data_IF_591670286235
#
_entry.id   IF_591670286235
#
_cell.length_a   1.000
_cell.length_b   1.000
_cell.length_c   1.000
_cell.angle_alpha   90.00
_cell.angle_beta   90.00
_cell.angle_gamma   90.00
#
_symmetry.space_group_name_H-M   'P 1'
#
loop_
_entity.id
_entity.type
_entity.pdbx_description
1 polymer ?
#
# COMPACT_ATOMS: atom_id res chain seq x y z
N UNK A 1 31.33 79.05 -14.53
CA UNK A 1 29.99 78.52 -15.47
C UNK A 1 30.67 77.39 -16.06
N UNK A 2 30.25 76.21 -14.95
CA UNK A 2 30.26 75.18 -15.07
C UNK A 2 29.17 74.14 -15.16
N UNK A 3 28.61 73.72 -16.56
CA UNK A 3 27.21 72.93 -16.72
C UNK A 3 27.77 71.63 -16.57
N UNK A 4 27.69 70.80 -15.95
CA UNK A 4 27.52 69.04 -15.99
C UNK A 4 26.26 68.72 -16.31
N UNK A 5 25.89 68.46 -17.60
CA UNK A 5 24.70 67.91 -17.92
C UNK A 5 24.65 66.25 -17.39
N UNK A 6 23.78 65.88 -16.20
CA UNK A 6 23.54 64.74 -16.37
C UNK A 6 22.32 63.94 -16.92
N UNK A 7 22.97 63.13 -17.94
CA UNK A 7 21.99 61.99 -18.60
C UNK A 7 21.52 61.03 -17.85
N UNK A 8 20.37 60.84 -17.44
CA UNK A 8 19.68 60.00 -16.76
C UNK A 8 19.57 59.21 -17.67
N UNK A 9 19.58 58.11 -18.65
CA UNK A 9 19.14 56.88 -19.49
C UNK A 9 18.37 56.19 -18.21
N UNK A 10 16.69 56.25 -18.49
CA UNK A 10 15.74 55.15 -17.69
C UNK A 10 15.83 54.38 -18.83
N UNK A 11 16.02 53.24 -17.97
CA UNK A 11 16.46 51.75 -18.43
C UNK A 11 14.55 51.14 -17.80
N UNK A 12 14.09 50.95 -19.08
CA UNK A 12 12.57 50.37 -18.51
C UNK A 12 12.78 49.34 -18.66
N UNK A 13 12.52 48.50 -17.15
CA UNK A 13 12.61 47.00 -17.11
C UNK A 13 11.36 46.74 -17.31
N UNK A 14 10.75 46.15 -18.81
CA UNK A 14 9.79 45.34 -19.04
C UNK A 14 9.90 44.30 -18.62
N UNK A 15 9.32 43.53 -17.01
CA UNK A 15 8.55 42.64 -16.81
C UNK A 15 7.80 41.96 -17.98
N UNK A 16 8.59 41.09 -18.70
CA UNK A 16 7.44 40.18 -19.12
C UNK A 16 7.14 38.84 -18.30
N UNK A 17 5.82 39.51 -17.88
CA UNK A 17 4.88 38.30 -17.48
C UNK A 17 4.83 37.32 -18.62
N UNK A 18 5.83 35.84 -18.49
CA UNK A 18 5.25 34.73 -19.43
C UNK A 18 3.89 34.50 -18.51
N UNK A 19 2.68 34.40 -19.64
CA UNK A 19 1.52 34.22 -19.13
C UNK A 19 2.02 33.12 -19.73
N UNK A 20 0.87 31.88 -18.87
CA UNK A 20 0.75 30.71 -19.13
C UNK A 20 -0.10 30.11 -20.35
N UNK A 21 0.78 29.31 -20.79
CA UNK A 21 0.36 29.50 -22.00
C UNK A 21 -0.10 27.69 -22.20
N UNK A 22 -1.52 26.95 -23.29
CA UNK A 22 -1.63 26.24 -23.78
C UNK A 22 -1.10 25.23 -24.59
N UNK A 23 -0.16 24.23 -24.86
CA UNK A 23 0.55 23.24 -25.52
C UNK A 23 -0.19 22.17 -25.69
N UNK A 24 -0.09 22.01 -27.34
CA UNK A 24 -0.75 20.67 -27.39
C UNK A 24 0.15 19.85 -28.47
N UNK A 25 0.78 18.78 -27.60
CA UNK A 25 1.31 17.71 -28.83
C UNK A 25 0.87 17.70 -30.17
N UNK A 26 1.66 17.58 -31.21
CA UNK A 26 1.01 18.07 -32.50
C UNK A 26 1.32 16.66 -33.41
N UNK A 27 2.50 16.05 -33.24
CA UNK A 27 3.39 15.23 -33.70
C UNK A 27 3.30 13.72 -33.59
N UNK A 28 3.67 12.94 -34.56
CA UNK A 28 3.75 11.45 -34.46
C UNK A 28 4.57 11.19 -32.78
N UNK A 29 6.21 11.59 -33.12
CA UNK A 29 6.87 11.21 -32.00
C UNK A 29 7.93 12.37 -32.86
N UNK A 30 8.50 12.87 -31.50
CA UNK A 30 9.66 13.49 -31.24
C UNK A 30 10.22 14.27 -29.67
N UNK A 31 10.83 15.03 -30.02
CA UNK A 31 11.43 15.84 -28.31
C UNK A 31 10.43 16.84 -28.34
N UNK A 32 10.23 16.49 -26.42
CA UNK A 32 10.20 18.01 -25.92
C UNK A 32 10.28 19.55 -26.48
N UNK A 33 11.80 19.23 -26.49
CA UNK A 33 12.36 20.81 -26.79
C UNK A 33 12.12 21.61 -28.18
N UNK A 34 11.38 20.57 -29.16
CA UNK A 34 11.69 21.17 -30.37
C UNK A 34 9.86 21.96 -30.72
N UNK A 35 10.09 23.24 -30.72
CA UNK A 35 9.13 24.35 -30.78
C UNK A 35 8.12 23.93 -31.28
N UNK A 36 8.38 23.51 -33.05
CA UNK A 36 7.42 22.69 -33.82
C UNK A 36 6.60 21.60 -33.70
N UNK A 37 6.77 20.96 -32.66
CA UNK A 37 6.40 19.87 -31.93
C UNK A 37 5.19 20.17 -31.19
N UNK A 38 4.89 21.31 -30.64
CA UNK A 38 3.92 21.76 -29.68
C UNK A 38 2.77 22.85 -30.89
N UNK A 39 1.18 22.68 -30.71
CA UNK A 39 0.66 23.79 -31.16
C UNK A 39 -0.18 24.48 -30.00
N UNK A 40 0.05 25.90 -30.02
CA UNK A 40 0.92 26.68 -30.73
C UNK A 40 2.32 25.94 -30.78
N UNK A 41 3.59 26.45 -31.84
CA UNK A 41 4.91 25.99 -31.92
C UNK A 41 5.21 27.07 -30.81
N UNK A 42 5.88 26.48 -29.96
CA UNK A 42 7.08 27.01 -28.67
C UNK A 42 7.61 25.49 -27.90
N UNK A 43 8.12 26.07 -26.88
CA UNK A 43 8.51 25.45 -25.83
C UNK A 43 7.93 25.26 -24.90
N UNK A 44 7.26 24.36 -24.05
CA UNK A 44 6.39 24.59 -22.83
C UNK A 44 7.40 24.79 -21.69
N UNK A 45 6.86 26.02 -20.90
CA UNK A 45 7.46 26.00 -19.49
C UNK A 45 6.79 26.17 -18.18
N UNK A 46 8.13 26.48 -17.19
CA UNK A 46 7.13 25.68 -15.79
C UNK A 46 5.50 26.55 -15.34
N UNK A 47 4.96 27.59 -15.99
CA UNK A 47 3.84 27.58 -16.19
C UNK A 47 2.86 27.36 -16.53
N UNK A 48 3.20 26.68 -18.12
CA UNK A 48 2.47 26.38 -19.06
C UNK A 48 1.84 25.19 -18.86
N UNK A 49 0.45 24.94 -19.20
CA UNK A 49 -0.36 23.48 -19.80
C UNK A 49 0.08 22.70 -20.42
N UNK A 50 0.38 21.09 -20.67
CA UNK A 50 0.49 20.27 -21.62
C UNK A 50 -0.60 19.62 -21.94
N UNK A 51 -1.08 19.07 -23.08
CA UNK A 51 -1.43 18.34 -23.40
C UNK A 51 -1.01 17.16 -24.57
N UNK A 52 -1.02 15.86 -23.99
CA UNK A 52 -0.84 14.45 -24.67
C UNK A 52 -1.65 13.64 -24.97
N UNK A 53 -2.40 13.65 -26.06
CA UNK A 53 -3.40 12.46 -26.09
C UNK A 53 -2.79 11.68 -27.44
N UNK A 54 -1.77 11.42 -27.90
CA UNK A 54 -1.73 10.74 -29.08
C UNK A 54 0.29 10.75 -29.15
N UNK A 55 0.74 9.79 -29.96
CA UNK A 55 2.32 10.04 -30.37
C UNK A 55 3.31 10.02 -28.97
N UNK A 56 4.37 10.04 -28.99
CA UNK A 56 5.47 9.99 -28.31
C UNK A 56 6.09 10.99 -27.96
N UNK A 57 6.13 11.95 -26.82
CA UNK A 57 6.75 12.83 -26.76
C UNK A 57 8.21 12.45 -25.77
N UNK A 58 9.45 12.73 -26.40
CA UNK A 58 10.83 12.56 -25.47
C UNK A 58 11.28 13.42 -24.86
N UNK A 59 11.62 13.36 -23.56
CA UNK A 59 12.16 14.68 -22.61
C UNK A 59 13.39 14.07 -22.90
N UNK A 60 13.98 14.87 -23.53
CA UNK A 60 15.88 14.50 -23.73
C UNK A 60 16.72 15.36 -22.42
N UNK A 61 16.21 16.69 -21.99
CA UNK A 61 16.30 17.40 -21.01
C UNK A 61 15.20 18.00 -19.94
N UNK A 62 16.11 18.00 -18.80
CA UNK A 62 15.06 18.48 -17.91
C UNK A 62 13.94 19.82 -17.88
N UNK A 63 12.70 19.19 -17.39
CA UNK A 63 11.68 20.32 -18.02
C UNK A 63 10.34 20.57 -16.87
N UNK A 64 10.25 21.50 -16.57
CA UNK A 64 9.23 21.63 -15.58
C UNK A 64 7.71 22.66 -16.75
N UNK A 65 6.11 22.13 -16.31
CA UNK A 65 5.59 22.28 -16.24
C UNK A 65 4.54 23.21 -15.21
N UNK A 66 3.36 23.95 -15.35
CA UNK A 66 2.44 24.30 -14.59
C UNK A 66 1.63 22.73 -14.32
N UNK A 67 0.93 22.80 -15.91
CA UNK A 67 0.13 21.44 -15.77
C UNK A 67 0.10 20.86 -17.17
N UNK A 68 0.18 19.25 -16.94
CA UNK A 68 -0.03 18.13 -17.46
C UNK A 68 -1.12 17.30 -17.67
N UNK A 69 -1.57 17.25 -18.77
CA UNK A 69 -3.10 16.75 -19.21
C UNK A 69 -2.52 15.44 -20.34
N UNK A 70 -2.62 13.73 -19.36
CA UNK A 70 -1.92 12.79 -20.36
C UNK A 70 -3.44 12.05 -20.62
N UNK A 71 -3.92 12.20 -21.79
CA UNK A 71 -5.07 11.27 -22.17
C UNK A 71 -4.56 10.47 -22.78
N UNK A 72 -3.57 9.98 -23.28
CA UNK A 72 -3.03 8.82 -24.30
C UNK A 72 -1.95 8.86 -24.86
N UNK A 73 -0.91 8.46 -25.49
CA UNK A 73 -0.12 8.46 -26.02
C UNK A 73 1.57 7.98 -25.00
N UNK A 74 2.61 8.20 -25.41
CA UNK A 74 3.72 7.49 -24.80
C UNK A 74 4.39 8.85 -24.11
N UNK A 75 4.82 9.58 -22.56
CA UNK A 75 5.65 10.19 -22.58
C UNK A 75 6.83 9.35 -21.89
N UNK A 76 7.79 9.79 -22.75
CA UNK A 76 9.53 8.91 -22.49
C UNK A 76 10.44 9.71 -22.06
N UNK A 77 10.94 9.92 -20.95
CA UNK A 77 11.78 10.73 -19.67
C UNK A 77 13.63 9.54 -20.40
N UNK A 78 13.96 10.06 -20.80
CA UNK A 78 15.64 9.88 -21.37
C UNK A 78 16.11 9.78 -19.84
N UNK A 79 17.45 8.15 -20.01
CA UNK A 79 18.29 8.87 -18.58
C UNK A 79 18.63 9.33 -18.04
N UNK A 80 18.06 9.98 -16.65
CA UNK A 80 18.83 10.67 -15.75
C UNK A 80 17.92 12.22 -16.20
N UNK A 81 16.51 11.88 -16.59
CA UNK A 81 15.85 13.31 -17.06
C UNK A 81 14.87 13.66 -15.86
N UNK A 82 14.32 14.64 -15.45
CA UNK A 82 13.23 14.84 -14.77
C UNK A 82 12.53 15.64 -15.43
N UNK A 83 10.61 15.00 -15.35
CA UNK A 83 9.96 15.81 -15.26
C UNK A 83 8.88 16.42 -14.07
N UNK A 84 9.21 17.67 -14.27
CA UNK A 84 8.08 18.40 -12.84
C UNK A 84 7.10 19.29 -13.67
N UNK A 85 5.84 18.59 -12.67
CA UNK A 85 4.83 19.60 -12.45
C UNK A 85 4.32 20.01 -11.49
N UNK A 86 4.26 21.12 -11.44
CA UNK A 86 4.13 22.01 -10.67
C UNK A 86 2.64 22.36 -9.96
N UNK A 87 1.42 22.43 -10.49
CA UNK A 87 0.47 22.59 -10.44
C UNK A 87 -1.16 21.95 -10.34
N UNK A 88 -1.06 21.19 -11.71
CA UNK A 88 -1.64 20.61 -11.57
C UNK A 88 -1.78 19.25 -12.80
N UNK A 89 -2.18 17.76 -12.34
CA UNK A 89 -1.91 17.08 -13.78
C UNK A 89 -3.84 16.16 -13.58
N UNK A 90 -3.66 15.53 -14.49
CA UNK A 90 -4.87 15.11 -14.83
C UNK A 90 -4.28 13.72 -15.90
N UNK A 91 -4.31 12.32 -15.27
CA UNK A 91 -3.90 11.22 -16.19
C UNK A 91 -5.31 10.15 -16.72
N UNK A 92 -5.79 10.21 -17.54
CA UNK A 92 -6.84 9.35 -18.39
C UNK A 92 -6.44 8.36 -19.04
N UNK A 93 -5.65 8.16 -19.23
CA UNK A 93 -5.02 6.55 -20.06
C UNK A 93 -3.60 7.06 -21.22
N UNK A 94 -2.66 6.41 -21.78
CA UNK A 94 -1.26 6.38 -21.92
C UNK A 94 -0.23 5.78 -21.07
N UNK A 95 0.80 6.12 -21.57
CA UNK A 95 2.09 5.58 -21.00
C UNK A 95 2.93 6.31 -20.37
N UNK A 96 3.36 6.23 -19.24
CA UNK A 96 4.57 7.28 -18.91
C UNK A 96 5.72 6.31 -18.72
N UNK A 97 7.18 6.15 -19.08
CA UNK A 97 8.09 5.41 -19.66
C UNK A 97 9.42 6.30 -19.38
N UNK A 98 10.01 5.37 -18.94
CA UNK A 98 11.56 6.17 -19.14
C UNK A 98 12.99 4.97 -18.48
N UNK A 99 14.01 5.43 -18.00
CA UNK A 99 14.61 4.50 -17.14
C UNK A 99 14.90 4.38 -15.68
N UNK A 100 15.69 3.64 -14.91
CA UNK A 100 15.59 3.71 -13.59
C UNK A 100 16.40 4.86 -13.07
N UNK A 101 16.91 5.73 -13.78
CA UNK A 101 17.64 6.83 -13.53
C UNK A 101 16.80 8.34 -13.64
N UNK A 102 15.72 8.16 -14.08
CA UNK A 102 14.89 9.07 -14.71
C UNK A 102 13.28 9.08 -13.62
N UNK A 103 12.71 10.29 -13.94
CA UNK A 103 11.89 10.82 -12.95
C UNK A 103 11.00 11.49 -13.38
N UNK A 104 9.41 11.07 -13.26
CA UNK A 104 8.21 12.20 -13.16
C UNK A 104 7.57 12.42 -11.90
N UNK A 105 8.32 13.89 -11.28
CA UNK A 105 7.81 14.55 -9.82
C UNK A 105 6.50 15.30 -10.33
N UNK A 106 5.76 15.29 -8.84
CA UNK A 106 4.44 16.07 -9.35
C UNK A 106 4.86 16.96 -7.43
N UNK A 107 5.19 18.16 -7.77
CA UNK A 107 5.45 19.04 -6.56
C UNK A 107 4.54 19.30 -5.49
N UNK A 108 4.65 20.14 -4.29
CA UNK A 108 3.71 19.44 -3.13
C UNK A 108 2.54 20.57 -2.99
N UNK A 109 2.71 21.18 -4.33
CA UNK A 109 1.26 21.97 -4.59
C UNK A 109 0.24 21.42 -5.90
N UNK A 110 0.76 20.38 -6.53
CA UNK A 110 0.37 19.55 -7.50
C UNK A 110 -0.91 18.91 -7.20
N UNK A 111 -2.18 19.25 -7.52
CA UNK A 111 -3.42 18.57 -7.42
C UNK A 111 -3.32 17.35 -8.75
N UNK A 112 -3.34 16.10 -8.62
CA UNK A 112 -3.26 15.11 -9.41
C UNK A 112 -4.82 14.59 -9.35
N UNK A 113 -5.64 14.35 -10.34
CA UNK A 113 -6.37 13.17 -10.86
C UNK A 113 -6.21 12.20 -11.66
N UNK A 114 -6.50 10.86 -11.06
CA UNK A 114 -5.88 9.71 -12.33
C UNK A 114 -7.65 8.93 -12.39
N UNK A 115 -7.93 8.59 -13.50
CA UNK A 115 -9.61 8.78 -14.07
C UNK A 115 -9.68 8.03 -14.96
N UNK A 116 -10.98 7.45 -15.42
CA UNK A 116 -11.03 6.93 -17.32
C UNK A 116 -10.41 5.87 -17.64
N UNK A 117 -11.20 5.26 -18.25
CA UNK A 117 -11.20 3.56 -18.60
C UNK A 117 -10.15 3.31 -19.35
N UNK A 118 -9.23 4.30 -19.95
CA UNK A 118 -8.17 4.21 -20.62
C UNK A 118 -7.16 3.25 -19.66
N UNK A 119 -6.35 2.11 -20.48
CA UNK A 119 -5.32 1.56 -19.98
C UNK A 119 -4.34 2.98 -19.47
N UNK A 120 -4.08 2.77 -18.37
CA UNK A 120 -2.13 3.55 -17.96
C UNK A 120 -1.15 3.04 -17.30
N UNK A 121 -0.15 3.04 -17.95
CA UNK A 121 1.17 2.63 -17.84
C UNK A 121 2.18 3.52 -16.99
N UNK A 122 2.97 2.73 -15.93
CA UNK A 122 4.25 3.44 -15.65
C UNK A 122 5.62 2.23 -15.86
N UNK A 123 6.28 2.66 -16.75
CA UNK A 123 7.67 1.57 -16.91
C UNK A 123 8.98 1.98 -16.51
N UNK A 124 9.51 1.62 -15.62
CA UNK A 124 11.02 1.84 -15.77
C UNK A 124 11.54 3.06 -14.82
N UNK A 125 10.45 3.75 -14.37
CA UNK A 125 11.11 5.18 -14.08
C UNK A 125 10.43 5.63 -12.53
N UNK A 126 10.92 6.37 -11.95
CA UNK A 126 10.54 6.74 -10.51
C UNK A 126 9.30 8.09 -10.88
N UNK A 127 7.96 7.51 -10.62
CA UNK A 127 6.71 8.77 -10.19
C UNK A 127 6.73 8.80 -8.46
N UNK A 128 7.27 10.18 -8.67
CA UNK A 128 7.27 11.13 -7.20
C UNK A 128 5.99 11.82 -6.94
N UNK A 129 5.27 11.92 -5.97
CA UNK A 129 4.15 12.43 -5.37
C UNK A 129 4.76 13.08 -4.27
N UNK A 130 4.76 14.76 -4.46
CA UNK A 130 4.71 15.65 -3.28
C UNK A 130 3.42 16.37 -2.74
N UNK A 131 2.35 16.26 -3.66
CA UNK A 131 1.22 16.71 -3.42
C UNK A 131 -0.35 15.76 -3.34
N UNK A 132 -0.90 15.97 -3.74
CA UNK A 132 -2.45 15.16 -3.25
C UNK A 132 -2.62 14.27 -5.08
N UNK A 133 -2.85 13.26 -5.01
CA UNK A 133 -3.05 12.55 -6.02
C UNK A 133 -4.80 11.82 -5.23
N UNK A 134 -5.77 12.08 -6.57
CA UNK A 134 -6.84 11.56 -6.06
C UNK A 134 -7.16 10.31 -7.11
N UNK A 135 -6.95 9.14 -7.06
CA UNK A 135 -7.31 7.64 -8.08
C UNK A 135 -8.95 7.59 -7.82
N UNK A 136 -9.71 7.84 -9.02
CA UNK A 136 -11.50 7.67 -9.31
C UNK A 136 -11.26 6.84 -10.33
N UNK A 137 -10.45 5.71 -11.04
CA UNK A 137 -10.16 5.30 -12.41
C UNK A 137 -10.93 4.02 -12.41
N UNK A 138 -11.65 3.60 -13.39
CA UNK A 138 -12.35 2.50 -13.52
C UNK A 138 -11.53 1.34 -14.21
N UNK A 139 -10.35 1.91 -14.99
CA UNK A 139 -9.55 0.95 -15.45
C UNK A 139 -8.43 0.86 -14.61
N UNK A 140 -7.04 0.24 -14.44
CA UNK A 140 -6.13 -0.36 -13.90
C UNK A 140 -4.84 0.62 -14.31
N UNK A 141 -3.87 0.85 -13.16
CA UNK A 141 -2.89 1.32 -13.40
C UNK A 141 -1.66 -0.04 -13.36
N UNK A 142 -1.06 0.06 -14.66
CA UNK A 142 -0.01 -1.06 -14.56
C UNK A 142 1.57 -0.10 -13.93
N UNK A 143 2.18 -1.08 -12.96
CA UNK A 143 3.43 -0.33 -12.34
C UNK A 143 4.67 -1.43 -12.85
N UNK A 144 5.28 -1.30 -14.24
CA UNK A 144 5.82 -2.47 -14.65
C UNK A 144 7.31 -2.13 -15.01
N UNK A 145 8.26 -3.18 -15.04
CA UNK A 145 9.72 -3.05 -15.06
C UNK A 145 10.01 -2.39 -14.21
N UNK A 146 10.43 -2.66 -12.85
CA UNK A 146 10.85 -2.24 -11.55
C UNK A 146 10.58 0.00 -11.77
N UNK A 147 9.37 -0.30 -12.33
CA UNK A 147 8.85 1.41 -11.82
C UNK A 147 8.60 1.59 -10.60
N UNK A 148 8.82 2.80 -9.82
CA UNK A 148 8.98 2.84 -8.63
C UNK A 148 8.18 4.31 -8.21
N UNK A 149 6.65 3.90 -7.51
CA UNK A 149 6.15 4.63 -7.01
C UNK A 149 6.10 5.33 -6.15
N UNK A 150 6.42 6.45 -5.60
CA UNK A 150 6.78 7.02 -4.39
C UNK A 150 6.16 7.57 -3.84
N UNK A 151 5.03 8.02 -2.94
CA UNK A 151 4.19 8.71 -2.15
C UNK A 151 5.18 9.38 -1.00
N UNK A 152 5.42 10.86 -1.26
CA UNK A 152 6.67 11.36 -0.25
C UNK A 152 5.79 11.73 1.01
N UNK A 153 6.86 12.15 2.02
CA UNK A 153 6.39 12.67 3.29
C UNK A 153 5.59 13.96 3.08
N UNK A 154 4.22 14.26 3.58
CA UNK A 154 3.35 15.75 3.70
C UNK A 154 2.39 15.09 2.00
N UNK A 155 2.83 14.18 1.53
CA UNK A 155 2.05 13.75 0.20
C UNK A 155 1.07 12.94 0.40
N UNK A 156 -0.10 13.12 -0.13
CA UNK A 156 -1.69 12.26 -0.16
C UNK A 156 -1.93 11.39 -1.23
N UNK A 157 -2.27 10.40 -1.29
CA UNK A 157 -2.35 9.08 -2.33
C UNK A 157 -4.20 8.75 -1.95
N UNK A 158 -5.24 9.37 -2.39
CA UNK A 158 -6.30 8.90 -2.04
C UNK A 158 -7.22 8.46 -3.04
N UNK A 159 -6.90 7.19 -2.78
CA UNK A 159 -7.96 5.87 -3.53
C UNK A 159 -9.52 6.00 -3.23
N UNK A 160 -10.05 6.30 -4.16
CA UNK A 160 -11.67 6.81 -4.30
C UNK A 160 -12.78 5.38 -5.75
N UNK A 161 -11.95 4.38 -5.66
CA UNK A 161 -12.24 3.56 -7.10
C UNK A 161 -11.94 2.15 -6.14
N UNK A 162 -12.49 1.40 -7.64
CA UNK A 162 -12.61 -0.19 -6.99
C UNK A 162 -11.91 -1.24 -7.62
N UNK A 163 -10.62 -0.52 -8.05
CA UNK A 163 -9.94 -0.98 -9.55
C UNK A 163 -7.98 -1.54 -8.69
N UNK A 164 -7.57 -2.02 -10.08
CA UNK A 164 -6.53 -2.91 -9.46
C UNK A 164 -5.28 -1.50 -9.90
N UNK A 165 -4.55 -1.27 -8.96
CA UNK A 165 -3.02 -0.96 -9.52
C UNK A 165 -2.12 -2.34 -9.31
N UNK A 166 -2.03 -2.41 -10.63
CA UNK A 166 -1.74 -3.86 -11.26
C UNK A 166 -0.39 -3.61 -11.10
N UNK A 167 0.14 -5.02 -10.93
CA UNK A 167 1.60 -5.08 -11.89
C UNK A 167 1.46 -6.42 -12.32
N UNK A 168 2.08 -5.86 -13.48
CA UNK A 168 1.55 -7.11 -14.76
C UNK A 168 2.97 -7.92 -14.98
N UNK A 169 2.72 -9.62 -14.15
CA UNK A 169 3.66 -10.44 -14.27
C UNK A 169 4.94 -10.23 -15.91
N UNK A 170 5.68 -9.42 -15.18
CA UNK A 170 7.48 -9.29 -16.30
C UNK A 170 8.56 -9.36 -14.73
N UNK A 171 9.58 -9.77 -14.76
CA UNK A 171 10.51 -10.86 -14.22
C UNK A 171 11.42 -9.33 -13.07
N UNK A 172 10.79 -8.23 -13.44
CA UNK A 172 11.14 -7.20 -12.26
C UNK A 172 9.96 -6.69 -12.12
N UNK A 173 9.78 -6.23 -11.06
CA UNK A 173 8.94 -6.32 -10.43
C UNK A 173 8.50 -4.77 -9.71
N UNK A 174 7.40 -4.01 -9.78
CA UNK A 174 6.71 -2.41 -9.41
C UNK A 174 7.14 -2.60 -7.68
N UNK A 175 7.21 -1.29 -7.45
CA UNK A 175 7.55 -1.03 -6.01
C UNK A 175 5.99 0.43 -5.89
N UNK A 176 5.43 0.13 -4.84
CA UNK A 176 5.29 1.60 -4.18
C UNK A 176 5.59 1.24 -2.56
N UNK A 177 5.73 2.55 -2.49
CA UNK A 177 6.71 3.03 -1.39
C UNK A 177 5.97 4.09 -0.73
N UNK A 178 5.64 4.02 0.71
CA UNK A 178 4.67 5.19 1.34
C UNK A 178 5.51 5.97 2.24
N UNK A 179 5.76 7.13 2.51
CA UNK A 179 5.98 8.21 3.51
C UNK A 179 5.49 8.79 4.04
N UNK A 180 4.30 9.22 2.80
CA UNK A 180 2.88 10.39 3.46
C UNK A 180 1.88 9.15 4.07
N UNK A 181 0.43 9.50 3.33
CA UNK A 181 -0.55 9.12 3.45
C UNK A 181 -1.32 8.30 2.30
N UNK A 182 -1.66 7.30 2.37
CA UNK A 182 -2.19 6.33 1.36
C UNK A 182 -3.73 6.11 2.05
N UNK A 183 -4.83 6.82 1.28
CA UNK A 183 -6.28 7.22 2.47
C UNK A 183 -7.08 6.02 1.08
N UNK A 184 -8.33 5.15 1.55
CA UNK A 184 -9.27 4.83 0.82
C UNK A 184 -10.43 5.26 1.49
N UNK A 185 -11.00 6.58 0.76
CA UNK A 185 -12.53 6.94 0.95
C UNK A 185 -13.45 7.02 0.20
N UNK A 186 -13.47 6.27 -1.08
CA UNK A 186 -14.77 5.89 -1.99
C UNK A 186 -15.23 4.29 -1.76
N UNK A 187 -16.08 4.20 -2.65
CA UNK A 187 -16.53 2.74 -2.70
C UNK A 187 -17.44 2.60 -0.82
N UNK A 188 -18.41 2.75 -0.91
CA UNK A 188 -19.53 2.47 0.48
C UNK A 188 -20.43 1.50 0.40
N UNK A 189 -20.30 0.64 0.15
CA UNK A 189 -21.02 -1.16 0.20
C UNK A 189 -21.42 -2.11 -0.71
N UNK A 190 -20.55 -3.34 -0.72
CA UNK A 190 -20.43 -4.59 -0.58
C UNK A 190 -19.83 -5.61 -0.40
N UNK A 191 -19.78 -6.90 -0.43
CA UNK A 191 -18.94 -7.74 0.79
C UNK A 191 -18.19 -8.27 -0.05
N UNK A 192 -18.09 -7.65 -1.39
CA UNK A 192 -16.47 -7.74 -2.42
C UNK A 192 -16.31 -6.12 -2.78
N UNK A 193 -15.90 -5.09 -2.46
CA UNK A 193 -15.48 -3.91 -2.81
C UNK A 193 -14.01 -3.47 -2.34
N UNK A 194 -12.96 -3.97 -3.69
CA UNK A 194 -11.68 -4.17 -3.21
C UNK A 194 -10.96 -3.27 -4.30
N UNK A 195 -10.04 -2.64 -3.28
CA UNK A 195 -8.90 -1.77 -4.19
C UNK A 195 -7.47 -2.89 -4.25
N UNK A 196 -6.99 -3.35 -5.05
CA UNK A 196 -6.23 -3.97 -5.42
C UNK A 196 -4.58 -3.29 -5.17
N UNK A 197 -3.70 -3.82 -4.57
CA UNK A 197 -2.29 -2.95 -4.76
C UNK A 197 -0.70 -4.13 -5.03
N UNK A 198 -0.54 -4.47 -5.74
CA UNK A 198 0.16 -5.40 -6.20
C UNK A 198 1.24 -4.98 -6.64
N UNK A 199 2.31 -3.63 -6.68
CA UNK A 199 3.50 -3.49 -6.20
C UNK A 199 3.72 -3.76 -5.21
N UNK A 200 5.29 -4.01 -4.75
CA UNK A 200 5.80 -4.49 -3.65
C UNK A 200 5.67 -3.38 -2.59
N UNK A 201 4.80 -3.55 -1.68
CA UNK A 201 4.36 -2.50 -0.85
C UNK A 201 5.66 -2.39 0.52
N UNK A 202 6.21 -0.80 0.27
CA UNK A 202 7.00 -0.46 1.33
C UNK A 202 6.29 0.72 2.27
N UNK A 203 5.98 0.72 3.29
CA UNK A 203 4.78 1.60 4.28
C UNK A 203 5.85 2.14 5.38
N UNK A 204 5.92 3.45 5.64
CA UNK A 204 6.93 4.02 6.48
C UNK A 204 6.09 5.60 6.98
N UNK A 205 5.28 5.31 5.80
CA UNK A 205 4.31 6.60 6.69
C UNK A 205 2.75 6.28 7.25
N UNK A 206 1.70 6.41 6.51
CA UNK A 206 0.15 5.99 7.35
C UNK A 206 -0.55 5.23 5.80
N UNK A 207 -1.26 4.56 5.70
CA UNK A 207 -2.10 3.65 5.17
C UNK A 207 -3.35 3.61 5.60
N UNK A 208 -4.42 4.31 5.42
CA UNK A 208 -5.76 4.03 6.12
C UNK A 208 -6.64 3.55 5.47
N UNK A 209 -7.69 2.84 5.73
CA UNK A 209 -8.98 2.53 5.11
C UNK A 209 -10.22 3.14 6.17
N UNK A 210 -10.69 4.20 5.84
CA UNK A 210 -11.86 4.64 5.86
C UNK A 210 -13.04 4.01 5.43
N UNK A 211 -13.23 3.12 4.24
CA UNK A 211 -14.12 2.71 3.94
C UNK A 211 -13.89 1.27 2.82
N UNK A 212 -14.66 0.67 2.83
CA UNK A 212 -14.30 -0.55 1.64
C UNK A 212 -13.70 -1.77 2.50
N UNK A 213 -12.01 -1.97 1.12
CA UNK A 213 -11.14 -2.82 1.63
C UNK A 213 -10.20 -2.31 0.74
N UNK A 214 -8.81 -2.32 1.34
CA UNK A 214 -7.20 -1.94 0.30
C UNK A 214 -6.69 -3.08 0.55
N UNK A 215 -6.72 -3.64 -0.37
CA UNK A 215 -6.06 -5.24 -0.70
C UNK A 215 -4.69 -4.87 -0.86
N UNK A 216 -3.65 -5.80 -0.31
CA UNK A 216 -2.43 -5.55 -0.84
C UNK A 216 -2.09 -7.27 -0.98
N UNK A 217 -1.09 -7.39 -2.36
CA UNK A 217 -1.09 -8.59 -2.82
C UNK A 217 0.63 -8.90 -2.55
N UNK A 218 0.94 -7.66 -2.18
CA UNK A 218 2.60 -7.90 -2.08
C UNK A 218 3.60 -7.07 -0.91
N UNK A 219 4.18 -7.96 -0.25
CA UNK A 219 4.72 -7.26 0.79
C UNK A 219 6.54 -6.97 0.45
N UNK A 220 7.06 -6.05 0.84
CA UNK A 220 8.56 -6.00 0.89
C UNK A 220 8.95 -6.99 1.88
N UNK A 221 9.76 -7.72 1.23
CA UNK A 221 10.75 -9.26 1.90
C UNK A 221 12.17 -8.43 2.30
N UNK A 222 12.47 -7.93 2.29
CA UNK A 222 13.35 -7.08 2.42
C UNK A 222 14.00 -6.52 4.24
N UNK A 223 13.60 -5.00 3.91
CA UNK A 223 13.61 -4.23 5.51
C UNK A 223 12.87 -4.26 6.23
N UNK A 224 11.45 -4.70 6.20
CA UNK A 224 10.33 -4.66 7.00
C UNK A 224 9.68 -3.43 7.08
N UNK A 225 8.47 -3.52 7.04
CA UNK A 225 7.35 -2.64 7.18
C UNK A 225 7.19 -2.19 8.55
N UNK A 226 6.90 -0.74 8.86
CA UNK A 226 7.63 -0.08 10.32
C UNK A 226 6.44 1.20 10.31
N UNK A 227 5.68 1.38 9.04
CA UNK A 227 4.32 2.44 8.92
C UNK A 227 3.16 2.21 10.20
N UNK A 228 2.31 2.89 10.05
CA UNK A 228 0.80 2.77 10.47
C UNK A 228 0.05 2.67 9.68
N UNK A 229 -0.81 1.75 9.81
CA UNK A 229 -2.25 0.92 9.61
C UNK A 229 -3.64 1.42 10.19
N UNK A 230 -4.19 2.34 9.52
CA UNK A 230 -5.46 2.91 10.30
C UNK A 230 -6.44 2.19 9.72
N UNK A 231 -7.58 1.52 10.35
CA UNK A 231 -8.83 1.39 9.72
C UNK A 231 -10.20 1.34 10.54
N UNK A 232 -10.89 2.53 9.75
CA UNK A 232 -12.43 2.66 10.38
C UNK A 232 -13.23 1.37 10.54
N UNK A 233 -14.31 2.03 11.17
CA UNK A 233 -15.31 0.42 11.70
C UNK A 233 -16.07 0.44 10.03
N UNK A 234 -15.96 -0.71 9.79
CA UNK A 234 -16.49 -1.62 8.40
C UNK A 234 -15.54 -1.74 7.73
N UNK A 235 -14.51 -0.80 7.38
CA UNK A 235 -13.43 -0.98 6.77
C UNK A 235 -12.34 -1.72 6.95
N UNK A 236 -11.38 -2.72 6.33
CA UNK A 236 -10.84 -3.75 6.32
C UNK A 236 -9.12 -3.26 5.06
N UNK A 237 -8.23 -3.63 6.24
CA UNK A 237 -7.06 -4.35 5.28
C UNK A 237 -6.90 -5.38 5.33
N UNK A 238 -6.52 -6.07 4.03
CA UNK A 238 -6.13 -6.91 3.96
C UNK A 238 -4.93 -7.35 3.07
N UNK A 239 -4.11 -8.38 3.74
CA UNK A 239 -3.21 -8.84 2.90
C UNK A 239 -3.44 -10.31 2.74
N UNK A 240 -2.96 -10.12 1.65
CA UNK A 240 -3.63 -11.70 0.56
C UNK A 240 -2.81 -12.64 -0.28
N UNK A 241 -1.69 -12.46 -0.80
CA UNK A 241 -1.29 -13.32 -1.69
C UNK A 241 0.43 -13.42 -1.51
N UNK A 242 1.22 -12.85 -1.33
CA UNK A 242 3.06 -13.15 -1.46
C UNK A 242 2.98 -12.38 0.19
N UNK A 243 4.13 -13.08 0.66
CA UNK A 243 4.73 -12.43 1.63
C UNK A 243 4.95 -11.35 2.11
N UNK A 244 4.80 -10.66 3.25
CA UNK A 244 4.44 -9.60 4.12
C UNK A 244 6.00 -9.63 5.55
N UNK A 245 6.87 -8.68 5.36
CA UNK A 245 7.42 -8.74 6.37
C UNK A 245 7.36 -7.31 6.76
N UNK A 246 7.05 -7.76 8.26
CA UNK A 246 6.35 -6.10 9.23
C UNK A 246 7.96 -6.40 10.34
N UNK A 247 8.11 -4.88 10.74
CA UNK A 247 9.53 -4.72 11.85
C UNK A 247 9.17 -3.33 12.56
N UNK A 248 7.99 -3.33 13.61
CA UNK A 248 7.41 -2.13 14.46
C UNK A 248 6.40 -1.32 13.55
N UNK A 249 5.33 -2.57 12.65
CA UNK A 249 4.12 -2.08 12.28
C UNK A 249 2.85 -1.80 13.21
N UNK A 250 2.12 -0.32 13.37
CA UNK A 250 1.04 -0.30 14.09
C UNK A 250 0.01 -0.43 13.29
N UNK A 251 -0.94 -1.21 13.77
CA UNK A 251 -2.46 -1.17 13.21
C UNK A 251 -3.21 -0.34 14.51
N UNK A 252 -4.23 0.43 13.54
CA UNK A 252 -4.93 0.87 14.58
C UNK A 252 -6.17 1.15 14.08
N UNK A 253 -7.17 1.88 14.76
CA UNK A 253 -9.07 2.18 14.25
C UNK A 253 -9.68 1.02 14.77
N UNK A 254 -11.21 0.99 14.17
CA UNK A 254 -11.83 0.51 14.59
C UNK A 254 -12.29 -0.85 13.53
N UNK A 255 -11.96 -1.16 12.98
CA UNK A 255 -12.06 -2.02 11.56
C UNK A 255 -11.12 -3.30 11.73
N UNK A 256 -11.30 -3.62 10.56
CA UNK A 256 -10.06 -4.80 10.18
C UNK A 256 -8.97 -5.08 9.68
N UNK A 257 -7.72 -5.83 10.16
CA UNK A 257 -6.98 -5.54 9.67
C UNK A 257 -7.40 -7.71 9.43
N UNK A 258 -7.57 -8.25 8.34
CA UNK A 258 -7.32 -9.50 7.93
C UNK A 258 -6.21 -10.43 7.41
N UNK A 259 -5.70 -11.57 7.39
CA UNK A 259 -4.92 -12.25 6.11
C UNK A 259 -6.37 -13.41 6.07
N UNK A 260 -6.29 -13.17 4.30
CA UNK A 260 -6.96 -14.58 3.55
C UNK A 260 -6.19 -15.18 2.01
N UNK A 261 -6.68 -15.55 1.92
CA UNK A 261 -6.09 -16.64 0.75
C UNK A 261 -6.60 -15.90 -0.75
N UNK A 262 -5.49 -15.31 -1.61
CA UNK A 262 -6.46 -15.22 -2.96
C UNK A 262 -5.85 -15.78 -4.22
N UNK A 263 -4.71 -16.21 -3.86
CA UNK A 263 -3.89 -17.50 -5.32
C UNK A 263 -2.78 -17.65 -5.14
N UNK A 264 -1.84 -17.97 -4.31
CA UNK A 264 -0.39 -17.73 -3.46
C UNK A 264 -0.52 -17.45 -1.79
N UNK A 265 0.58 -17.78 -1.12
CA UNK A 265 0.65 -18.35 0.39
C UNK A 265 1.03 -16.98 1.14
N UNK A 266 -0.10 -16.52 1.51
CA UNK A 266 0.17 -14.98 2.50
C UNK A 266 1.33 -15.74 3.67
N UNK A 267 2.42 -15.20 3.78
CA UNK A 267 3.04 -15.58 4.80
C UNK A 267 3.30 -13.95 5.84
N UNK A 268 2.66 -13.68 6.89
CA UNK A 268 3.16 -12.76 7.67
C UNK A 268 4.32 -12.84 8.13
N UNK A 269 5.45 -12.51 7.95
CA UNK A 269 6.42 -12.56 9.56
C UNK A 269 6.42 -11.11 10.27
N UNK A 270 6.81 -11.42 11.60
CA UNK A 270 7.12 -10.37 12.42
C UNK A 270 8.66 -10.57 12.99
N UNK A 271 8.74 -9.57 12.68
CA UNK A 271 10.83 -9.05 13.02
C UNK A 271 11.28 -8.06 13.96
N UNK A 272 12.01 -8.20 14.91
CA UNK A 272 12.61 -7.25 15.49
C UNK A 272 11.78 -6.60 16.05
N UNK A 273 11.35 -5.26 16.11
CA UNK A 273 10.42 -4.60 16.86
C UNK A 273 8.70 -5.07 17.08
N UNK A 274 8.38 -6.06 15.73
CA UNK A 274 7.21 -6.76 15.48
C UNK A 274 6.25 -5.95 15.38
N UNK A 275 4.72 -6.23 15.72
CA UNK A 275 3.58 -5.56 15.27
C UNK A 275 2.76 -4.97 16.51
N UNK A 276 2.10 -4.05 16.47
CA UNK A 276 1.04 -4.03 17.40
C UNK A 276 -0.08 -3.62 16.70
N UNK A 277 -1.46 -4.03 17.25
CA UNK A 277 -2.96 -3.70 17.00
C UNK A 277 -3.43 -3.28 18.56
N UNK A 278 -4.22 -1.89 17.77
CA UNK A 278 -4.42 -0.96 18.95
C UNK A 278 -6.13 -2.03 19.85
N UNK A 279 -6.37 -1.79 20.62
CA UNK A 279 -7.94 -1.82 21.50
C UNK A 279 -8.40 -1.75 20.79
N UNK A 280 -9.08 -1.20 19.38
CA UNK A 280 -10.44 -1.32 18.62
C UNK A 280 -9.66 -2.15 17.55
N UNK A 281 -9.25 -2.85 16.88
CA UNK A 281 -8.64 -3.20 16.00
C UNK A 281 -8.84 -4.99 15.98
N UNK A 282 -9.62 -4.99 15.16
CA UNK A 282 -9.84 -6.70 14.84
C UNK A 282 -8.78 -7.49 13.96
N UNK A 283 -8.25 -8.28 14.19
CA UNK A 283 -6.89 -9.14 13.80
C UNK A 283 -7.45 -10.32 13.36
N UNK A 284 -7.48 -10.61 11.83
CA UNK A 284 -8.23 -11.72 11.43
C UNK A 284 -7.20 -12.78 10.45
N UNK A 285 -7.03 -13.95 11.08
CA UNK A 285 -6.49 -14.94 10.34
C UNK A 285 -7.36 -15.78 9.43
N UNK A 286 -7.41 -15.66 8.12
CA UNK A 286 -8.41 -16.84 7.57
C UNK A 286 -8.09 -17.33 6.45
N UNK A 287 -6.99 -17.84 6.50
CA UNK A 287 -5.74 -18.35 5.40
C UNK A 287 -6.01 -20.11 5.27
N UNK A 288 -7.07 -20.19 4.13
CA UNK A 288 -7.54 -21.45 3.62
C UNK A 288 -6.61 -22.14 2.69
N UNK A 289 -6.32 -23.42 2.96
CA UNK A 289 -5.16 -24.32 2.41
C UNK A 289 -5.30 -25.78 2.67
N UNK A 290 -4.65 -26.62 1.61
CA UNK A 290 -5.42 -28.03 1.82
C UNK A 290 -4.09 -28.83 2.10
N UNK A 291 -2.22 -27.78 2.53
CA UNK A 291 -1.73 -28.82 2.58
C UNK A 291 -0.70 -28.65 4.04
N UNK A 292 -0.01 -29.16 4.88
CA UNK A 292 0.51 -29.01 5.98
C UNK A 292 2.06 -28.21 5.85
N UNK A 293 1.98 -26.94 4.64
CA UNK A 293 2.87 -26.09 4.83
C UNK A 293 2.06 -24.54 4.16
N UNK A 294 1.05 -24.68 4.23
CA UNK A 294 0.18 -23.67 3.99
C UNK A 294 -0.31 -22.23 4.83
N UNK A 295 -0.07 -20.87 4.50
CA UNK A 295 -0.74 -19.63 5.63
C UNK A 295 -0.15 -19.57 7.04
N UNK A 296 0.57 -18.39 7.17
CA UNK A 296 1.39 -18.34 8.31
C UNK A 296 1.58 -16.71 8.74
N UNK A 297 1.18 -16.92 10.54
CA UNK A 297 2.06 -15.85 11.39
C UNK A 297 2.55 -16.41 11.99
N UNK A 298 4.11 -15.65 11.18
CA UNK A 298 4.81 -16.36 12.35
C UNK A 298 6.36 -15.32 12.23
N UNK A 299 7.78 -15.66 12.37
CA UNK A 299 8.78 -14.88 12.79
C UNK A 299 9.32 -14.68 14.40
N UNK A 300 10.35 -14.20 14.09
CA UNK A 300 10.67 -13.61 16.10
C UNK A 300 10.88 -12.70 16.53
N UNK A 301 10.01 -11.60 15.84
CA UNK A 301 9.78 -10.52 16.19
C UNK A 301 8.05 -10.63 16.82
N UNK A 302 7.93 -9.70 17.97
CA UNK A 302 6.73 -9.42 19.08
C UNK A 302 4.95 -9.44 18.38
N UNK A 303 4.11 -10.44 18.86
CA UNK A 303 3.17 -10.14 17.76
C UNK A 303 1.79 -8.99 18.86
N UNK A 304 1.50 -8.03 19.15
CA UNK A 304 0.64 -7.80 20.44
C UNK A 304 -0.71 -6.79 19.85
N UNK A 305 -1.50 -7.94 20.17
CA UNK A 305 -3.06 -7.72 19.92
C UNK A 305 -3.72 -7.40 20.96
N UNK A 306 -4.10 -6.25 21.36
CA UNK A 306 -4.89 -5.25 22.03
C UNK A 306 -6.13 -5.05 21.68
N UNK A 307 -6.88 -5.67 20.71
CA UNK A 307 -8.32 -5.04 20.38
C UNK A 307 -8.55 -6.91 19.97
N UNK A 308 -9.26 -7.49 19.29
CA UNK A 308 -9.67 -8.76 19.04
C UNK A 308 -8.87 -9.17 17.96
N UNK A 309 -8.45 -10.61 18.60
CA UNK A 309 -7.51 -11.69 17.81
C UNK A 309 -8.82 -13.00 17.31
N UNK A 310 -9.27 -12.64 16.16
CA UNK A 310 -9.80 -14.00 15.38
C UNK A 310 -9.11 -14.93 14.45
N UNK A 311 -9.61 -15.84 15.17
CA UNK A 311 -8.57 -17.07 14.41
C UNK A 311 -9.47 -18.04 13.47
N UNK A 312 -9.96 -17.72 12.11
CA UNK A 312 -10.55 -18.97 11.46
C UNK A 312 -9.73 -20.44 11.08
N UNK A 313 -8.49 -19.89 9.88
CA UNK A 313 -7.77 -20.78 9.24
C UNK A 313 -6.22 -20.27 9.33
N UNK A 314 -5.37 -21.35 8.86
CA UNK A 314 -4.01 -21.57 8.86
C UNK A 314 -3.29 -21.37 10.33
N UNK A 315 -2.21 -21.04 10.12
CA UNK A 315 -1.34 -21.58 10.99
C UNK A 315 -0.33 -20.32 12.09
N UNK A 316 0.55 -20.54 12.82
CA UNK A 316 0.70 -19.81 13.72
C UNK A 316 2.36 -20.49 14.12
N UNK A 317 3.22 -19.59 13.64
CA UNK A 317 4.79 -20.35 13.86
C UNK A 317 6.16 -18.90 14.76
N UNK A 318 6.79 -20.03 15.33
CA UNK A 318 7.91 -19.13 15.23
C UNK A 318 8.09 -18.91 16.78
N UNK A 319 9.49 -18.23 17.43
CA UNK A 319 9.75 -18.00 18.33
C UNK A 319 9.27 -16.85 19.35
N UNK A 320 8.93 -15.80 18.53
CA UNK A 320 8.24 -14.60 18.75
C UNK A 320 7.13 -14.71 19.48
N UNK A 321 7.01 -13.65 21.01
CA UNK A 321 5.93 -13.71 21.57
C UNK A 321 4.53 -13.44 20.88
N UNK A 322 3.41 -14.35 21.07
CA UNK A 322 1.66 -13.81 20.45
C UNK A 322 1.14 -13.46 22.34
N UNK A 323 0.85 -12.20 22.07
CA UNK A 323 0.10 -11.97 23.18
C UNK A 323 -0.82 -11.21 22.92
N UNK A 324 -2.46 -11.49 23.52
CA UNK A 324 -3.87 -11.16 23.37
C UNK A 324 -3.78 -10.63 24.48
N UNK A 325 -4.00 -9.04 24.65
CA UNK A 325 -5.04 -8.35 25.32
C UNK A 325 -6.20 -8.09 25.68
N UNK A 326 -6.85 -8.29 24.43
CA UNK A 326 -8.42 -8.06 24.40
C UNK A 326 -8.85 -9.64 24.16
N UNK A 327 -9.82 -9.65 23.31
CA UNK A 327 -10.82 -10.79 23.31
C UNK A 327 -10.29 -11.31 22.32
N UNK A 328 -10.31 -12.87 22.43
CA UNK A 328 -9.88 -14.17 21.43
C UNK A 328 -10.80 -14.77 20.83
N UNK A 329 -11.16 -15.02 19.82
CA UNK A 329 -12.26 -15.23 19.34
C UNK A 329 -11.42 -17.03 18.69
N UNK A 330 -11.80 -18.27 18.91
CA UNK A 330 -10.81 -18.95 17.79
C UNK A 330 -12.48 -20.01 17.14
N UNK A 331 -12.89 -19.01 15.54
CA UNK A 331 -14.14 -19.30 14.85
C UNK A 331 -13.72 -20.64 13.97
N UNK A 332 -12.76 -21.58 14.58
CA UNK A 332 -12.08 -22.46 13.33
C UNK A 332 -12.90 -23.18 12.18
N UNK A 333 -12.41 -22.56 10.89
CA UNK A 333 -13.33 -23.46 10.07
C UNK A 333 -12.24 -24.61 8.99
N UNK A 334 -11.09 -24.32 9.52
CA UNK A 334 -10.14 -25.57 9.20
C UNK A 334 -9.28 -26.03 10.59
N UNK A 335 -8.39 -27.28 10.19
CA UNK A 335 -7.59 -27.31 11.23
C UNK A 335 -6.51 -26.82 11.18
N UNK A 336 -6.37 -26.02 12.44
CA UNK A 336 -5.43 -25.01 12.37
C UNK A 336 -4.19 -25.61 13.18
N UNK A 337 -2.90 -24.66 13.03
CA UNK A 337 -1.68 -25.31 13.78
C UNK A 337 -0.53 -24.10 14.66
N UNK A 338 -0.14 -24.45 16.22
CA UNK A 338 0.51 -23.58 16.26
C UNK A 338 2.04 -24.56 16.42
N UNK A 339 3.03 -24.10 15.94
CA UNK A 339 4.44 -24.58 16.05
C UNK A 339 5.54 -24.27 17.20
N UNK A 340 6.19 -23.83 17.79
CA UNK A 340 7.58 -23.57 18.55
C UNK A 340 6.79 -22.23 19.42
N UNK A 341 5.83 -21.17 18.90
CA UNK A 341 5.27 -19.91 19.66
C UNK A 341 4.34 -20.42 20.93
N UNK A 342 4.28 -19.37 21.72
CA UNK A 342 3.42 -18.75 22.76
C UNK A 342 2.75 -17.78 22.39
N UNK A 343 1.18 -18.65 22.33
CA UNK A 343 -0.04 -17.39 22.38
C UNK A 343 -0.42 -17.30 23.52
N UNK A 344 -0.47 -16.00 24.84
CA UNK A 344 -0.69 -15.84 25.78
C UNK A 344 -1.83 -15.11 25.51
N UNK A 345 -3.20 -15.44 26.43
CA UNK A 345 -4.56 -14.52 26.19
C UNK A 345 -4.64 -13.70 27.57
N UNK A 346 -4.53 -12.72 27.57
CA UNK A 346 -4.64 -11.92 28.61
C UNK A 346 -6.27 -11.26 28.82
N UNK A 347 -7.11 -11.46 27.66
CA UNK A 347 -8.33 -11.08 28.17
C UNK A 347 -9.02 -12.46 27.94
N UNK A 348 -10.49 -12.38 27.54
CA UNK A 348 -11.89 -13.49 27.72
C UNK A 348 -11.11 -14.06 26.25
N UNK A 349 -11.06 -15.59 26.23
CA UNK A 349 -11.67 -16.18 24.62
C UNK A 349 -12.74 -17.26 24.85
N UNK A 350 -13.07 -17.55 23.68
CA UNK A 350 -14.34 -18.34 23.24
C UNK A 350 -13.81 -18.73 21.90
N UNK A 351 -14.34 -20.00 22.35
CA UNK A 351 -13.55 -21.53 21.25
C UNK A 351 -15.06 -21.84 20.41
N UNK A 352 -15.41 -21.18 19.77
CA UNK A 352 -16.45 -21.76 18.78
C UNK A 352 -16.51 -22.00 17.46
N UNK A 353 -15.30 -22.59 17.24
CA UNK A 353 -14.80 -23.26 15.83
C UNK A 353 -15.71 -24.42 15.76
N UNK A 354 -15.59 -25.10 14.66
CA UNK A 354 -16.48 -26.06 14.06
C UNK A 354 -16.12 -27.20 14.53
N UNK A 355 -17.04 -28.25 15.23
CA UNK A 355 -16.45 -29.37 16.28
C UNK A 355 -16.15 -30.21 15.38
N UNK A 356 -16.01 -30.47 14.09
CA UNK A 356 -15.12 -31.19 13.10
C UNK A 356 -13.76 -30.44 12.59
N UNK A 357 -13.29 -29.75 13.11
CA UNK A 357 -11.88 -28.75 12.87
C UNK A 357 -11.26 -29.12 14.70
N UNK A 358 -9.57 -29.10 14.93
CA UNK A 358 -8.60 -29.49 15.76
C UNK A 358 -7.60 -27.94 15.77
N UNK A 359 -7.53 -27.73 16.69
CA UNK A 359 -5.88 -27.12 16.79
C UNK A 359 -4.80 -27.80 17.28
N UNK A 360 -3.63 -28.24 16.24
CA UNK A 360 -2.64 -28.83 16.47
C UNK A 360 -1.44 -28.32 17.07
N UNK A 361 -1.19 -28.54 18.31
CA UNK A 361 0.42 -28.10 18.67
C UNK A 361 1.36 -29.27 18.26
N UNK A 362 2.38 -28.39 17.91
CA UNK A 362 4.06 -28.91 17.38
C UNK A 362 5.09 -28.33 18.02
N UNK A 363 6.49 -28.64 17.89
CA UNK A 363 7.53 -28.36 18.03
C UNK A 363 7.29 -27.35 19.58
N UNK A 364 6.98 -27.64 20.69
CA UNK A 364 6.78 -27.29 21.68
C UNK A 364 6.31 -25.83 21.99
N UNK A 365 4.79 -25.98 21.22
CA UNK A 365 3.78 -24.35 21.03
C UNK A 365 3.32 -24.86 21.97
N UNK A 366 2.43 -23.25 22.83
CA UNK A 366 1.78 -22.98 24.20
C UNK A 366 0.80 -22.33 24.11
N UNK A 367 -0.36 -22.52 24.75
CA UNK A 367 -1.77 -21.55 24.89
C UNK A 367 -1.24 -21.20 26.84
N UNK A 368 -1.35 -19.96 26.99
CA UNK A 368 -1.49 -19.56 27.93
C UNK A 368 -2.56 -18.78 28.40
N UNK A 369 -3.40 -19.26 29.17
CA UNK A 369 -4.56 -18.57 29.89
C UNK A 369 -4.29 -17.54 31.10
N UNK A 370 -3.99 -16.61 30.70
CA UNK A 370 -3.86 -14.91 31.35
C UNK A 370 -4.30 -15.30 33.05
N UNK A 371 -3.88 -14.54 34.09
CA UNK A 371 -4.38 -14.16 35.05
C UNK A 371 -5.87 -13.31 35.00
N UNK A 372 -6.82 -13.57 35.77
CA UNK A 372 -7.73 -12.89 35.22
C UNK A 372 -8.66 -12.78 33.97
N UNK A 373 -8.29 -13.71 33.13
CA UNK A 373 -8.63 -14.02 31.43
C UNK A 373 -9.67 -15.36 32.38
N UNK A 374 -11.10 -15.45 31.06
CA UNK A 374 -11.68 -16.28 31.10
C UNK A 374 -11.12 -17.38 30.02
N UNK A 375 -11.20 -18.36 30.00
CA UNK A 375 -11.36 -19.63 29.18
C UNK A 375 -12.59 -20.21 28.45
N UNK A 376 -13.49 -19.57 27.83
CA UNK A 376 -14.81 -20.49 27.35
C UNK A 376 -14.65 -21.34 26.10
N UNK A 377 -14.26 -22.77 26.58
CA UNK A 377 -14.84 -23.77 25.65
C UNK A 377 -16.04 -23.97 25.17
N UNK A 378 -16.90 -23.43 24.13
CA UNK A 378 -18.55 -23.50 23.81
C UNK A 378 -18.74 -24.96 22.82
N UNK A 379 -17.45 -24.97 22.02
CA UNK A 379 -17.68 -25.80 20.72
C UNK A 379 -16.75 -27.16 21.49
N UNK A 380 -17.30 -28.30 20.62
CA UNK A 380 -16.48 -29.84 20.97
C UNK A 380 -15.53 -30.36 19.83
N UNK A 381 -14.37 -28.85 19.43
CA UNK A 381 -13.91 -29.54 18.87
C UNK A 381 -12.59 -29.78 19.75
N UNK A 382 -11.42 -30.54 18.86
CA UNK A 382 -10.38 -31.15 19.70
C UNK A 382 -8.87 -30.44 19.88
N UNK A 383 -8.30 -30.39 20.60
CA UNK A 383 -6.62 -30.12 20.42
C UNK A 383 -5.63 -31.32 20.34
N UNK A 384 -4.82 -31.49 19.79
CA UNK A 384 -3.98 -32.66 19.20
C UNK A 384 -3.11 -32.12 19.97
N UNK A 385 -1.46 -32.93 20.36
CA UNK A 385 -0.11 -32.66 19.86
C UNK A 385 0.53 -33.53 19.08
N UNK A 386 1.03 -33.54 17.71
CA UNK A 386 1.00 -33.92 16.82
C UNK A 386 2.58 -34.12 16.65
N UNK A 387 3.24 -33.46 17.42
CA UNK A 387 4.59 -34.25 17.32
C UNK A 387 5.62 -34.16 18.42
N UNK A 388 6.85 -34.98 18.33
CA UNK A 388 7.33 -35.10 19.48
C UNK A 388 8.52 -33.70 20.07
N UNK A 389 7.26 -33.18 20.82
CA UNK A 389 7.79 -31.75 21.85
C UNK A 389 6.12 -31.11 22.38
N UNK A 390 6.59 -30.95 23.60
CA UNK A 390 5.23 -31.00 24.39
C UNK A 390 4.68 -29.96 24.34
N UNK A 391 3.51 -30.13 23.34
CA UNK A 391 2.59 -28.97 23.49
C UNK A 391 1.87 -28.63 24.60
N UNK A 392 1.46 -27.30 25.14
CA UNK A 392 0.99 -27.38 26.28
C UNK A 392 -0.37 -26.51 26.06
N UNK A 393 -1.36 -26.17 27.07
CA UNK A 393 -2.22 -25.44 27.86
C UNK A 393 -1.87 -24.99 28.87
N UNK A 394 -1.66 -24.08 29.73
CA UNK A 394 -1.41 -23.38 30.75
C UNK A 394 -2.49 -22.47 31.13
N UNK A 395 -3.08 -22.63 32.75
CA UNK A 395 -4.15 -21.99 32.75
C UNK A 395 -4.09 -21.18 34.31
N UNK A 396 -3.70 -20.17 33.89
CA UNK A 396 -3.26 -19.22 35.02
C UNK A 396 -4.54 -18.09 35.36
N UNK A 397 -5.67 -18.25 34.69
CA UNK A 397 -7.20 -18.00 34.87
C UNK A 397 -8.38 -18.79 35.27
N UNK A 398 -9.65 -18.87 34.49
CA UNK A 398 -10.78 -19.45 34.76
C UNK A 398 -11.13 -20.25 33.11
N UNK A 399 -11.07 -21.39 33.54
CA UNK A 399 -11.90 -22.43 32.24
C UNK A 399 -13.34 -22.58 32.12
N UNK A 400 -13.76 -22.40 31.14
CA UNK A 400 -15.25 -22.95 31.45
C UNK A 400 -15.64 -24.09 30.13
N UNK A 401 -16.55 -24.96 30.57
CA UNK A 401 -17.36 -25.77 29.47
C UNK A 401 -18.96 -25.06 29.12
N UNK A 402 -19.07 -24.36 28.32
CA UNK A 402 -20.39 -23.93 27.85
C UNK A 402 -21.11 -24.86 27.17
#
# INVERSE_FOLDING_TARGET
>A
MIRIRLVVASLLLLSFHILAANYVWNVSSGDWGTSGNWSPNGIPGSSDQVTISSGTVTVSSNRSVGTLILTGGTLSLSSSRVLTVNNSASWSGGTITGSSSSKISFGASCSMTIFGAGEKSMNYLTFENYGDIVWQDAGEIKVNYEAHFINRSGANFNIENKTRLDFVAATNGGRLTNYGTITKTGNTGGSYDESQLDPTLLNYGTISAEVGIIQFEHGDTGTGLEGTFYTESGAVISFADRPFIFDGANFTGNGTVQMIQSNTRPVLTSTGSGMTFSSGTTFLIDVEGSSASEGYVGGDGPIIINGTFEWRAGRIYGSGSLVVNGTFLYTATTNNLMSQRTLTVNGDSYWTGLSSKRLDFDNGASIINGVGATFHQQSNSTWEVISAGSGSFINNGTFTKD
#
